data_IF_743604635226
#
_entry.id   IF_743604635226
#
_cell.length_a   1.000
_cell.length_b   1.000
_cell.length_c   1.000
_cell.angle_alpha   90.00
_cell.angle_beta   90.00
_cell.angle_gamma   90.00
#
_symmetry.space_group_name_H-M   'P 1'
#
loop_
_entity.id
_entity.type
_entity.pdbx_description
1 polymer ?
#
# COMPACT_ATOMS: atom_id res chain seq x y z
N UNK A 1 -1.38 0.40 20.22
CA UNK A 1 -0.63 0.35 19.15
C UNK A 1 0.64 1.16 19.26
N UNK A 2 0.70 2.61 19.28
CA UNK A 2 1.75 3.39 19.07
C UNK A 2 2.98 3.48 20.17
N UNK A 3 2.31 3.12 21.09
CA UNK A 3 3.80 2.94 22.60
C UNK A 3 3.88 1.39 22.43
N UNK A 4 3.46 0.72 22.48
CA UNK A 4 3.68 -0.87 22.03
C UNK A 4 5.40 -1.03 20.81
N UNK A 5 4.64 -0.38 19.92
CA UNK A 5 5.94 0.03 18.39
C UNK A 5 7.03 0.50 18.82
N UNK A 6 6.80 1.43 19.72
CA UNK A 6 7.91 2.69 20.21
C UNK A 6 8.75 1.40 21.02
N UNK A 7 8.26 0.64 21.87
CA UNK A 7 9.05 -0.14 22.96
C UNK A 7 9.62 -1.03 21.71
N UNK A 8 8.96 -2.09 20.92
CA UNK A 8 9.62 -3.39 19.98
C UNK A 8 10.83 -2.54 19.47
N UNK A 9 10.61 -1.33 18.79
CA UNK A 9 11.83 -0.87 18.16
C UNK A 9 12.47 -0.13 18.58
N UNK A 10 12.76 -0.21 20.04
CA UNK A 10 13.53 -0.11 21.04
C UNK A 10 14.25 -1.46 21.59
N UNK A 11 13.64 -2.32 21.61
CA UNK A 11 14.00 -3.92 22.17
C UNK A 11 13.39 -4.08 23.38
N UNK A 12 13.01 -3.34 24.37
CA UNK A 12 12.37 -3.29 25.40
C UNK A 12 10.97 -4.07 25.38
N UNK A 13 10.72 -5.25 26.66
CA UNK A 13 9.20 -5.29 26.74
C UNK A 13 8.09 -4.86 26.90
N UNK A 14 7.67 -4.42 25.51
CA UNK A 14 6.44 -3.90 26.16
C UNK A 14 5.41 -3.80 26.48
N UNK A 15 5.34 -5.80 27.21
CA UNK A 15 4.01 -6.09 28.37
C UNK A 15 4.53 -4.76 29.59
N UNK A 16 5.76 -5.21 29.78
CA UNK A 16 6.02 -4.95 31.25
C UNK A 16 5.75 -3.35 31.32
N UNK A 17 6.45 -2.43 30.01
CA UNK A 17 6.13 -0.93 29.99
C UNK A 17 4.80 -0.30 29.87
N UNK A 18 4.14 -1.30 28.88
CA UNK A 18 2.97 -1.46 28.99
C UNK A 18 1.98 -0.98 30.12
N UNK A 19 2.25 -1.88 31.08
CA UNK A 19 1.70 -2.31 32.24
C UNK A 19 1.68 -1.32 33.28
N UNK A 20 2.62 -0.78 33.48
CA UNK A 20 3.21 0.40 34.28
C UNK A 20 2.99 1.80 33.53
N UNK A 21 2.36 2.00 32.26
CA UNK A 21 2.28 3.33 31.90
C UNK A 21 0.76 2.99 32.47
N UNK A 22 -0.06 2.22 32.29
CA UNK A 22 -1.88 2.18 32.16
C UNK A 22 -1.74 2.49 33.73
N UNK A 23 -1.08 1.39 34.41
CA UNK A 23 -1.65 1.64 36.01
C UNK A 23 -1.33 3.17 36.72
N UNK A 24 0.16 4.12 36.03
CA UNK A 24 0.17 5.50 35.84
C UNK A 24 -1.24 6.31 35.57
N UNK A 25 -2.04 6.02 34.23
CA UNK A 25 -2.99 6.63 33.64
C UNK A 25 -3.98 6.48 34.36
N UNK A 26 -4.18 5.30 35.58
CA UNK A 26 -5.23 4.92 35.61
C UNK A 26 -5.50 6.00 37.02
N UNK A 27 -4.77 6.79 37.43
CA UNK A 27 -4.62 7.47 38.75
C UNK A 27 -5.76 8.53 38.31
N UNK A 28 -6.60 8.59 39.24
CA UNK A 28 -7.44 9.39 39.41
C UNK A 28 -7.63 11.19 39.42
N UNK A 29 -6.11 11.28 40.16
CA UNK A 29 -5.49 12.59 40.23
C UNK A 29 -5.28 13.25 38.74
N UNK A 30 -5.35 12.17 37.67
CA UNK A 30 -5.01 13.17 36.28
C UNK A 30 -3.32 13.58 36.05
N UNK A 31 -3.06 13.12 37.08
CA UNK A 31 -1.29 13.18 37.27
C UNK A 31 -0.55 12.09 35.87
N UNK A 32 -1.39 11.23 35.96
CA UNK A 32 -0.71 9.99 34.78
C UNK A 32 -0.06 10.67 33.70
N UNK A 33 -1.23 11.72 32.74
CA UNK A 33 -1.61 12.12 31.96
C UNK A 33 -0.28 12.36 31.11
N UNK A 34 0.45 12.92 31.68
CA UNK A 34 1.82 13.58 30.59
C UNK A 34 2.81 12.18 30.76
N UNK A 35 2.72 11.14 31.28
CA UNK A 35 3.55 9.98 31.40
C UNK A 35 3.46 9.22 30.02
N UNK A 36 4.53 9.18 29.61
CA UNK A 36 5.14 8.33 28.00
C UNK A 36 6.54 7.08 28.47
N UNK A 37 6.56 6.76 27.50
CA UNK A 37 7.51 5.79 26.91
C UNK A 37 8.94 6.01 26.64
N UNK A 38 9.43 6.13 27.22
CA UNK A 38 10.97 6.06 27.59
C UNK A 38 11.84 5.79 26.92
N UNK A 39 12.60 5.81 25.66
CA UNK A 39 13.48 4.76 24.71
C UNK A 39 14.73 4.62 25.13
N UNK A 40 15.03 5.46 26.12
CA UNK A 40 16.78 5.48 26.61
C UNK A 40 16.61 4.73 27.33
N UNK A 41 15.86 4.83 28.58
CA UNK A 41 15.60 3.59 29.80
C UNK A 41 15.02 3.06 29.53
N UNK A 42 14.45 2.20 28.65
CA UNK A 42 13.36 1.24 28.68
C UNK A 42 12.17 1.09 29.54
N UNK A 43 11.38 2.46 29.96
CA UNK A 43 10.52 2.37 30.86
C UNK A 43 9.40 3.48 30.48
N UNK A 44 9.04 3.67 31.66
CA UNK A 44 8.00 4.92 31.92
C UNK A 44 8.71 6.43 32.49
N UNK A 45 7.94 7.46 32.18
CA UNK A 45 8.95 8.68 32.75
C UNK A 45 7.46 9.98 32.07
N UNK A 46 7.94 10.90 32.88
CA UNK A 46 6.89 12.65 32.76
C UNK A 46 7.64 12.77 31.55
N UNK A 47 7.25 12.81 30.16
CA UNK A 47 7.37 13.22 28.58
C UNK A 47 7.33 14.51 29.11
N UNK A 48 6.39 14.82 29.86
CA UNK A 48 6.51 16.88 29.76
C UNK A 48 7.51 17.48 30.32
N UNK A 49 8.18 16.61 31.33
CA UNK A 49 9.04 17.06 32.56
C UNK A 49 10.43 17.25 31.60
N UNK A 50 10.27 15.99 30.79
CA UNK A 50 11.70 15.37 29.99
C UNK A 50 11.89 16.70 28.37
N UNK A 51 10.68 17.38 28.11
CA UNK A 51 10.81 18.10 27.00
C UNK A 51 10.44 17.46 26.02
N UNK A 52 9.38 16.43 26.06
CA UNK A 52 9.33 15.85 24.54
C UNK A 52 8.04 16.28 24.63
N UNK A 53 7.85 17.49 23.92
CA UNK A 53 6.66 18.13 22.77
C UNK A 53 6.04 17.85 21.74
N UNK A 54 4.54 17.49 21.70
CA UNK A 54 4.29 17.56 19.85
C UNK A 54 3.44 18.58 19.72
N UNK A 55 3.10 19.20 18.76
CA UNK A 55 2.04 19.75 18.45
C UNK A 55 0.51 19.57 18.35
N UNK A 56 -0.37 20.09 19.59
CA UNK A 56 -1.53 19.51 19.66
C UNK A 56 -2.74 19.16 18.23
N UNK A 57 -2.17 20.31 17.09
CA UNK A 57 -2.89 20.04 15.86
C UNK A 57 -2.27 18.90 14.90
N UNK A 58 -0.82 18.51 15.44
CA UNK A 58 -0.52 17.14 14.31
C UNK A 58 -1.14 16.18 15.80
N UNK A 59 -1.28 16.17 16.34
CA UNK A 59 -2.14 14.90 17.10
C UNK A 59 -3.21 14.81 16.33
N UNK A 60 -4.30 15.84 16.50
CA UNK A 60 -5.59 16.30 16.47
C UNK A 60 -5.72 15.69 14.84
N UNK A 61 -4.84 16.15 13.63
CA UNK A 61 -4.91 15.80 12.37
C UNK A 61 -4.36 14.34 12.06
N UNK A 62 -3.44 13.60 12.97
CA UNK A 62 -2.96 12.37 13.03
C UNK A 62 -4.39 11.77 13.19
N UNK A 63 -4.73 11.69 14.36
CA UNK A 63 -6.04 10.53 14.95
C UNK A 63 -7.03 11.17 13.64
N UNK A 64 -7.44 12.18 13.44
CA UNK A 64 -8.36 12.70 12.32
C UNK A 64 -8.35 11.67 11.05
N UNK A 65 -7.12 12.17 10.23
CA UNK A 65 -7.18 11.25 9.55
C UNK A 65 -6.65 9.65 9.22
N UNK A 66 -6.36 9.23 10.45
CA UNK A 66 -6.23 7.78 10.43
C UNK A 66 -7.97 7.30 10.65
N UNK A 67 -8.67 8.18 11.22
CA UNK A 67 -10.26 7.90 11.24
C UNK A 67 -11.28 7.78 10.03
N UNK A 68 -10.44 9.00 9.12
CA UNK A 68 -10.99 8.74 7.85
C UNK A 68 -10.48 7.69 6.58
N UNK A 69 -9.43 7.40 7.13
CA UNK A 69 -8.57 6.04 6.07
C UNK A 69 -9.35 4.73 6.26
N UNK A 70 -9.24 4.76 7.97
CA UNK A 70 -10.15 3.70 8.24
C UNK A 70 -11.42 3.36 7.60
N UNK A 71 -11.98 4.53 7.92
CA UNK A 71 -13.84 4.88 7.05
C UNK A 71 -13.68 4.42 5.72
N UNK A 72 -13.04 4.96 5.14
CA UNK A 72 -12.65 4.52 4.16
C UNK A 72 -12.58 3.31 3.13
N UNK A 73 -11.71 2.73 3.90
CA UNK A 73 -11.49 1.27 3.36
C UNK A 73 -12.66 0.70 4.00
N UNK A 74 -13.55 0.52 5.16
CA UNK A 74 -14.79 -0.25 5.32
C UNK A 74 -15.53 0.06 5.08
N UNK A 75 -15.83 1.32 3.55
CA UNK A 75 -16.93 1.42 3.06
C UNK A 75 -17.25 1.01 1.58
N UNK A 76 -15.77 0.29 1.52
CA UNK A 76 -15.54 -0.11 0.21
C UNK A 76 -16.14 -1.85 0.19
N UNK A 77 -17.45 -2.12 -0.33
CA UNK A 77 -18.02 -3.13 -0.24
C UNK A 77 -17.65 -4.10 -1.50
N UNK A 78 -17.21 -3.50 -2.58
CA UNK A 78 -16.95 -4.05 -3.83
C UNK A 78 -15.47 -3.54 -4.50
N UNK A 79 -14.84 -4.47 -5.21
CA UNK A 79 -13.40 -3.88 -5.93
C UNK A 79 -13.48 -4.56 -6.92
N UNK A 80 -13.76 -3.76 -8.10
CA UNK A 80 -13.87 -4.51 -9.71
C UNK A 80 -12.08 -4.44 -9.97
N UNK A 81 -11.83 -5.45 -10.77
CA UNK A 81 -10.56 -5.91 -10.97
C UNK A 81 -10.49 -6.16 -12.58
N UNK A 82 -10.36 -5.09 -13.62
CA UNK A 82 -9.96 -5.63 -14.75
C UNK A 82 -9.10 -6.48 -15.42
N UNK A 83 -9.03 -7.36 -15.25
CA UNK A 83 -7.70 -8.15 -16.14
C UNK A 83 -7.11 -7.64 -17.72
N UNK A 84 -5.82 -7.56 -17.43
CA UNK A 84 -5.33 -6.82 -18.47
C UNK A 84 -5.96 -7.38 -19.88
N UNK A 85 -6.53 -7.07 -20.88
CA UNK A 85 -7.17 -7.91 -21.87
C UNK A 85 -6.35 -8.52 -23.09
N UNK A 86 -5.42 -9.51 -22.79
CA UNK A 86 -5.19 -10.04 -23.95
C UNK A 86 -6.09 -9.99 -25.35
N UNK A 87 -7.19 -9.48 -25.43
CA UNK A 87 -8.01 -9.83 -26.42
C UNK A 87 -8.26 -8.62 -27.47
N UNK A 88 -7.28 -8.02 -27.80
CA UNK A 88 -7.09 -6.86 -28.85
C UNK A 88 -6.61 -7.10 -29.75
N UNK A 89 -4.80 -6.92 -29.30
CA UNK A 89 -3.82 -6.96 -30.10
C UNK A 89 -3.21 -8.37 -30.73
N UNK A 90 -3.94 -9.57 -30.17
CA UNK A 90 -3.64 -11.07 -30.99
C UNK A 90 -4.47 -10.83 -31.73
N UNK A 91 -6.02 -10.70 -32.16
CA UNK A 91 -6.69 -10.85 -32.72
C UNK A 91 -6.74 -9.97 -34.27
N UNK A 92 -5.94 -8.91 -33.80
CA UNK A 92 -5.65 -7.70 -35.26
C UNK A 92 -4.24 -8.44 -35.46
N UNK A 93 -3.16 -9.03 -35.23
CA UNK A 93 -2.24 -9.50 -35.25
C UNK A 93 -2.54 -10.81 -36.03
N UNK A 94 -3.22 -11.85 -35.82
CA UNK A 94 -4.01 -12.56 -36.27
C UNK A 94 -4.63 -12.08 -38.03
N UNK A 95 -5.32 -11.24 -38.04
CA UNK A 95 -6.10 -10.46 -39.08
C UNK A 95 -5.66 -10.37 -39.77
N UNK A 96 -4.32 -9.49 -39.59
CA UNK A 96 -3.16 -8.99 -40.00
C UNK A 96 -2.14 -9.79 -41.03
N UNK A 97 -2.26 -10.81 -40.42
CA UNK A 97 -1.43 -12.27 -41.07
C UNK A 97 -2.27 -12.95 -41.96
N UNK A 98 -3.16 -13.09 -41.75
CA UNK A 98 -4.37 -13.81 -42.65
C UNK A 98 -5.01 -13.56 -44.11
N UNK A 99 -4.67 -11.85 -43.85
CA UNK A 99 -5.29 -11.11 -45.06
C UNK A 99 -3.82 -11.52 -46.12
N UNK A 100 -2.35 -11.73 -45.81
CA UNK A 100 -1.49 -11.77 -46.56
C UNK A 100 -1.38 -12.92 -47.27
N UNK A 101 -2.19 -13.66 -47.77
CA UNK A 101 -2.13 -15.40 -48.38
C UNK A 101 -2.81 -15.36 -49.60
N UNK A 102 -4.02 -13.96 -49.88
CA UNK A 102 -5.21 -14.33 -50.95
C UNK A 102 -5.10 -13.41 -52.38
N UNK A 103 -3.73 -13.11 -52.60
CA UNK A 103 -3.75 -11.40 -53.42
C UNK A 103 -2.94 -11.73 -54.44
N UNK A 104 -2.09 -12.70 -54.52
CA UNK A 104 -0.80 -12.56 -55.75
C UNK A 104 -1.04 -14.03 -56.51
N UNK A 105 -1.70 -14.17 -57.32
CA UNK A 105 -2.02 -15.22 -58.28
C UNK A 105 -2.54 -14.73 -59.52
N UNK A 106 -2.25 -13.58 -60.12
CA UNK A 106 -2.52 -12.94 -61.61
C UNK A 106 -1.23 -12.42 -62.05
N UNK A 107 -0.90 -12.18 -63.29
CA UNK A 107 0.30 -11.82 -63.97
C UNK A 107 1.92 -12.34 -63.47
N UNK A 108 1.87 -13.39 -64.35
CA UNK A 108 3.69 -13.80 -64.99
C UNK A 108 3.32 -14.47 -66.16
N UNK A 109 3.51 -13.90 -67.54
CA UNK A 109 4.29 -14.44 -68.49
C UNK A 109 3.80 -15.11 -69.26
N UNK A 110 3.06 -14.50 -70.67
CA UNK A 110 2.91 -15.57 -71.63
C UNK A 110 4.04 -15.44 -72.65
N UNK A 111 5.07 -16.42 -72.35
CA UNK A 111 6.04 -16.48 -73.21
C UNK A 111 6.16 -17.72 -74.20
N UNK A 112 6.40 -17.48 -75.32
CA UNK A 112 6.07 -17.37 -76.84
C UNK A 112 7.40 -18.70 -77.41
N UNK A 113 6.67 -19.90 -77.86
CA UNK A 113 7.73 -20.97 -78.75
C UNK A 113 8.97 -21.41 -77.76
N UNK A 114 9.33 -22.57 -78.32
CA UNK A 114 8.82 -23.60 -79.37
C UNK A 114 9.89 -24.52 -79.44
N UNK A 115 9.13 -26.18 -79.74
CA UNK A 115 10.30 -27.26 -80.04
C UNK A 115 10.49 -28.53 -79.07
N UNK A 116 10.17 -29.35 -79.43
CA UNK A 116 10.53 -31.26 -78.78
C UNK A 116 11.51 -31.15 -79.35
N UNK A 117 12.65 -32.18 -79.10
CA UNK A 117 13.87 -32.81 -79.63
C UNK A 117 13.43 -33.74 -78.88
#
# INVERSE_FOLDING_TARGET
VIPRQLCDHAGFDATDVLNKLRQKHALSSGEGAPYGVDINIGGIADSFANFVWEPAVVKINAINAATEAACLVLSVDETVKKPKSEGVQGEAAARAMGSRGRGGAAFRGRGRGMRKG
#
